data_IF_238106280036
#
_entry.id   IF_238106280036
#
_cell.length_a   1.000
_cell.length_b   1.000
_cell.length_c   1.000
_cell.angle_alpha   90.00
_cell.angle_beta   90.00
_cell.angle_gamma   90.00
#
_symmetry.space_group_name_H-M   'P 1'
#
loop_
_entity.id
_entity.type
_entity.pdbx_description
1 polymer ?
#
# COMPACT_ATOMS: atom_id res chain seq x y z
N UNK A 1 -34.11 -32.77 -28.29
CA UNK A 1 -33.22 -31.39 -28.73
C UNK A 1 -33.19 -30.62 -27.69
N UNK A 2 -31.81 -30.07 -27.15
CA UNK A 2 -31.46 -29.93 -26.05
C UNK A 2 -31.40 -28.58 -25.81
N UNK A 3 -32.85 -27.59 -25.16
CA UNK A 3 -32.33 -25.86 -25.72
C UNK A 3 -31.94 -25.45 -24.16
N UNK A 4 -30.38 -26.22 -23.96
CA UNK A 4 -29.48 -25.46 -23.35
C UNK A 4 -28.47 -24.08 -23.44
N UNK A 5 -28.19 -23.92 -25.09
CA UNK A 5 -27.64 -22.86 -25.42
C UNK A 5 -28.34 -21.46 -24.95
N UNK A 6 -29.46 -20.92 -24.66
CA UNK A 6 -30.01 -20.04 -24.20
C UNK A 6 -29.59 -19.42 -22.73
N UNK A 7 -29.23 -20.63 -21.82
CA UNK A 7 -28.85 -20.18 -20.50
C UNK A 7 -27.45 -19.71 -20.28
N UNK A 8 -26.84 -20.22 -21.03
CA UNK A 8 -25.19 -20.14 -21.32
C UNK A 8 -24.57 -18.91 -21.59
N UNK A 9 -25.51 -18.12 -22.72
CA UNK A 9 -25.35 -16.92 -22.82
C UNK A 9 -25.97 -15.64 -21.94
N UNK A 10 -26.76 -15.81 -20.93
CA UNK A 10 -27.50 -15.15 -20.17
C UNK A 10 -26.76 -15.43 -18.84
N UNK A 11 -25.78 -16.48 -18.88
CA UNK A 11 -25.05 -16.56 -17.41
C UNK A 11 -23.33 -15.91 -17.50
N UNK A 12 -23.30 -15.58 -18.98
CA UNK A 12 -22.40 -15.41 -19.75
C UNK A 12 -22.19 -13.71 -19.32
N UNK A 13 -23.16 -13.21 -19.99
CA UNK A 13 -23.39 -11.58 -19.92
C UNK A 13 -23.67 -10.96 -18.92
N UNK A 14 -24.58 -11.78 -17.58
CA UNK A 14 -24.45 -11.30 -16.37
C UNK A 14 -23.20 -11.21 -15.42
N UNK A 15 -21.97 -12.11 -15.80
CA UNK A 15 -21.07 -12.37 -15.18
C UNK A 15 -20.14 -11.09 -15.84
N UNK A 16 -20.19 -10.73 -17.09
CA UNK A 16 -19.61 -9.77 -17.56
C UNK A 16 -20.12 -8.38 -17.43
N UNK A 17 -21.23 -8.16 -17.06
CA UNK A 17 -21.99 -7.11 -16.27
C UNK A 17 -20.98 -6.75 -14.93
N UNK A 18 -21.40 -7.82 -13.98
CA UNK A 18 -20.90 -7.92 -12.70
C UNK A 18 -19.15 -7.44 -12.97
N UNK A 19 -18.19 -8.21 -13.50
CA UNK A 19 -17.09 -8.18 -13.86
C UNK A 19 -16.80 -6.49 -14.33
N UNK A 20 -17.82 -5.67 -15.52
CA UNK A 20 -17.70 -4.35 -15.43
C UNK A 20 -17.95 -3.56 -14.22
N UNK A 21 -18.84 -3.82 -13.89
CA UNK A 21 -19.44 -3.34 -12.32
C UNK A 21 -18.32 -2.95 -11.15
N UNK A 22 -17.71 -4.26 -10.98
CA UNK A 22 -16.98 -4.42 -9.87
C UNK A 22 -15.64 -3.92 -9.90
N UNK A 23 -14.85 -4.22 -11.39
CA UNK A 23 -13.64 -3.55 -11.94
C UNK A 23 -13.55 -2.42 -11.94
N UNK A 24 -14.42 -1.72 -12.02
CA UNK A 24 -13.89 -0.34 -11.81
C UNK A 24 -14.30 0.79 -10.08
N UNK A 25 -15.24 -0.07 -9.25
CA UNK A 25 -15.13 0.21 -7.91
C UNK A 25 -13.72 -0.53 -7.03
N UNK A 26 -13.46 -1.65 -7.24
CA UNK A 26 -12.05 -2.14 -6.95
C UNK A 26 -11.20 -1.41 -7.38
N UNK A 27 -11.00 -0.87 -8.07
CA UNK A 27 -9.44 0.27 -8.73
C UNK A 27 -9.86 0.91 -8.10
N UNK A 28 -10.72 2.01 -7.86
CA UNK A 28 -10.68 3.09 -6.43
C UNK A 28 -10.62 2.77 -5.20
N UNK A 29 -11.18 1.67 -5.01
CA UNK A 29 -10.80 1.28 -3.51
C UNK A 29 -9.53 0.67 -3.06
N UNK A 30 -8.57 0.16 -4.01
CA UNK A 30 -7.43 -0.09 -4.34
C UNK A 30 -6.48 1.25 -4.48
N UNK A 31 -6.47 2.25 -4.85
CA UNK A 31 -6.48 3.47 -5.07
C UNK A 31 -6.51 4.57 -3.66
N UNK A 32 -7.44 4.50 -3.48
CA UNK A 32 -8.09 4.54 -1.51
C UNK A 32 -7.39 4.10 -0.83
N UNK A 33 -7.15 3.10 -0.99
CA UNK A 33 -6.06 2.22 0.11
C UNK A 33 -4.66 2.10 0.04
N UNK A 34 -4.10 2.32 -1.33
CA UNK A 34 -2.88 2.70 -1.47
C UNK A 34 -2.25 4.14 -0.55
N UNK A 35 -3.52 5.10 -0.90
CA UNK A 35 -3.27 6.30 -0.34
C UNK A 35 -3.46 6.67 1.12
N UNK A 36 -4.47 5.53 1.48
CA UNK A 36 -4.48 5.56 3.35
C UNK A 36 -3.04 5.05 4.00
N UNK A 37 -2.51 4.16 3.09
CA UNK A 37 -1.55 3.64 3.45
C UNK A 37 -0.49 4.87 3.63
N UNK A 38 -0.14 5.73 2.48
CA UNK A 38 0.78 6.92 2.60
C UNK A 38 0.36 7.54 3.61
N UNK A 39 -0.62 7.86 4.05
CA UNK A 39 -0.92 8.05 5.11
C UNK A 39 -0.78 8.33 6.43
N UNK A 40 -1.40 6.85 6.88
CA UNK A 40 -1.07 6.36 8.18
C UNK A 40 0.72 6.04 8.37
N UNK A 41 1.37 6.39 7.29
CA UNK A 41 3.12 6.42 7.82
C UNK A 41 3.37 7.95 8.07
N UNK A 42 2.47 8.49 8.02
CA UNK A 42 2.54 9.99 8.00
C UNK A 42 3.36 10.01 9.65
N UNK A 43 4.62 11.66 9.78
CA UNK A 43 4.71 11.74 11.20
C UNK A 43 4.23 13.76 10.86
N UNK A 44 3.63 13.93 11.74
CA UNK A 44 3.40 15.52 12.01
C UNK A 44 4.18 16.29 12.67
N UNK A 45 4.45 17.31 12.77
CA UNK A 45 5.47 17.90 13.70
C UNK A 45 4.53 18.23 14.94
N UNK A 46 4.59 17.75 15.57
CA UNK A 46 3.55 17.67 16.95
C UNK A 46 3.00 16.43 17.43
N UNK A 47 3.25 15.11 16.49
CA UNK A 47 2.59 13.86 17.01
C UNK A 47 3.59 13.67 18.02
N UNK A 48 3.71 14.00 19.39
CA UNK A 48 4.93 13.93 20.37
C UNK A 48 4.39 13.06 21.28
N UNK A 49 3.45 12.18 21.47
CA UNK A 49 3.15 11.49 22.69
C UNK A 49 2.84 10.30 21.70
N UNK A 50 4.09 9.47 22.14
CA UNK A 50 4.31 7.71 21.26
C UNK A 50 2.82 6.70 21.53
N UNK A 51 2.67 7.12 22.52
CA UNK A 51 1.53 6.11 23.20
C UNK A 51 -0.23 6.30 22.05
N UNK A 52 -0.27 7.64 21.97
CA UNK A 52 -1.16 8.38 21.17
C UNK A 52 -0.81 7.42 19.47
N UNK A 53 0.10 8.00 18.90
CA UNK A 53 0.58 7.68 17.98
C UNK A 53 0.61 6.32 17.46
N UNK A 54 1.28 5.57 18.58
CA UNK A 54 1.07 3.67 18.26
C UNK A 54 -0.96 3.06 18.46
N UNK A 55 -1.49 3.83 18.91
CA UNK A 55 -2.96 3.34 19.36
C UNK A 55 -3.30 4.02 17.60
N UNK A 56 -2.85 4.88 17.14
CA UNK A 56 -3.56 5.54 15.77
C UNK A 56 -2.86 4.45 14.46
N UNK A 57 -1.61 4.15 14.64
CA UNK A 57 -1.36 3.69 13.71
C UNK A 57 -1.36 2.27 13.54
N UNK A 58 -1.44 1.53 15.15
CA UNK A 58 -2.09 -0.12 15.17
C UNK A 58 -3.88 -0.08 14.41
N UNK A 59 -4.39 0.85 14.65
CA UNK A 59 -6.01 1.28 14.43
C UNK A 59 -5.96 1.13 12.61
N UNK A 60 -5.33 1.87 12.10
CA UNK A 60 -5.04 2.23 10.47
C UNK A 60 -4.57 0.67 10.12
N UNK A 61 -3.51 0.43 10.71
CA UNK A 61 -3.00 -0.96 10.33
C UNK A 61 -3.75 -2.10 10.43
N UNK A 62 -4.89 -2.06 10.85
CA UNK A 62 -5.31 -3.19 11.09
C UNK A 62 -6.64 -3.02 10.22
N UNK A 63 -6.90 -2.52 9.45
CA UNK A 63 -8.00 -1.82 8.42
C UNK A 63 -6.94 -1.85 6.78
N UNK A 64 -5.77 -1.44 7.15
CA UNK A 64 -5.10 -1.41 5.37
C UNK A 64 -4.39 -2.74 5.75
N UNK A 65 -3.87 -3.29 6.69
CA UNK A 65 -2.69 -4.49 6.32
C UNK A 65 -3.35 -5.94 7.16
N UNK A 66 -3.20 -7.10 6.03
CA UNK A 66 -3.62 -8.23 6.24
C UNK A 66 -2.98 -8.78 7.30
N UNK A 67 -3.00 -9.90 8.21
CA UNK A 67 -2.34 -10.11 9.81
C UNK A 67 -1.00 -10.56 9.54
N UNK A 68 -0.61 -11.21 8.21
CA UNK A 68 1.04 -11.84 7.62
C UNK A 68 1.30 -10.94 6.73
N UNK A 69 0.82 -9.54 7.03
CA UNK A 69 1.40 -8.95 5.95
C UNK A 69 3.17 -8.32 5.95
N UNK A 70 3.81 -8.03 5.44
CA UNK A 70 5.17 -7.60 4.89
C UNK A 70 5.78 -6.43 4.26
N UNK A 71 6.40 -6.30 4.61
CA UNK A 71 7.50 -4.75 4.29
C UNK A 71 8.96 -5.26 3.79
N UNK A 72 9.60 -4.44 2.85
CA UNK A 72 10.71 -4.73 2.57
C UNK A 72 11.45 -3.30 2.29
N UNK A 73 12.44 -2.99 3.00
CA UNK A 73 13.09 -1.17 2.21
C UNK A 73 14.38 -2.10 2.05
N UNK A 74 15.32 -1.79 1.49
CA UNK A 74 16.85 -2.08 1.01
C UNK A 74 17.52 -1.62 2.04
N UNK A 75 17.62 -0.28 2.86
CA UNK A 75 18.28 0.06 4.13
C UNK A 75 18.01 -0.30 5.45
N UNK A 76 16.97 -0.96 4.95
CA UNK A 76 16.31 -1.85 6.59
C UNK A 76 16.84 -3.46 6.04
N UNK A 77 18.18 -3.94 6.09
CA UNK A 77 18.49 -5.19 6.06
C UNK A 77 17.93 -6.19 5.99
N UNK A 78 16.73 -6.21 7.07
CA UNK A 78 15.82 -6.67 7.89
C UNK A 78 14.04 -6.53 6.77
N UNK A 79 13.92 -7.90 6.30
CA UNK A 79 12.62 -7.62 6.11
C UNK A 79 11.52 -7.99 7.22
N UNK A 80 10.76 -6.82 7.21
CA UNK A 80 9.58 -7.14 8.34
C UNK A 80 8.55 -7.81 8.17
N UNK A 81 8.16 -8.26 8.69
CA UNK A 81 7.33 -9.77 9.02
C UNK A 81 5.86 -9.43 9.58
N UNK A 82 4.77 -9.71 9.54
CA UNK A 82 3.46 -9.57 10.48
C UNK A 82 2.98 -8.00 10.84
N UNK A 83 1.68 -7.66 10.72
CA UNK A 83 1.41 -6.72 10.81
C UNK A 83 2.22 -5.48 12.63
N UNK A 84 2.66 -6.17 13.09
CA UNK A 84 2.89 -5.53 14.53
C UNK A 84 4.46 -5.14 14.21
N UNK A 85 5.25 -5.67 13.62
CA UNK A 85 6.41 -5.74 13.22
C UNK A 85 6.19 -4.45 12.40
N UNK A 86 5.35 -3.81 11.41
CA UNK A 86 5.07 -2.64 10.86
C UNK A 86 5.19 -1.64 11.73
N UNK A 87 3.90 -1.78 12.59
CA UNK A 87 3.39 -0.93 13.52
C UNK A 87 4.49 -0.36 14.61
N UNK A 88 5.52 -1.29 14.56
CA UNK A 88 6.28 -0.95 15.55
C UNK A 88 7.44 -0.13 14.76
N UNK A 89 8.10 -0.69 13.56
CA UNK A 89 8.70 -0.01 12.94
C UNK A 89 8.09 2.05 12.26
N UNK A 90 6.87 1.99 12.10
CA UNK A 90 6.19 3.11 11.82
C UNK A 90 6.34 3.95 13.21
N UNK A 91 5.67 3.57 13.89
CA UNK A 91 6.20 4.45 15.77
C UNK A 91 7.32 4.23 15.82
N UNK A 92 8.42 4.05 15.45
CA UNK A 92 9.80 4.53 15.98
C UNK A 92 9.97 6.07 15.05
N UNK A 93 9.30 5.96 13.55
CA UNK A 93 9.72 6.92 12.85
C UNK A 93 9.30 8.23 13.79
N UNK A 94 8.47 8.30 14.21
CA UNK A 94 8.41 9.66 14.92
C UNK A 94 9.45 10.14 15.82
N UNK A 95 9.94 9.16 16.36
CA UNK A 95 11.53 10.13 17.33
C UNK A 95 12.74 10.49 16.03
N UNK A 96 12.74 9.70 15.16
CA UNK A 96 13.56 10.35 14.15
C UNK A 96 13.44 11.60 13.25
N UNK A 97 12.54 11.21 12.93
CA UNK A 97 11.63 12.30 12.29
C UNK A 97 11.33 13.31 12.48
N UNK A 98 11.65 14.39 12.51
CA UNK A 98 10.62 16.16 12.68
C UNK A 98 9.00 15.88 12.05
N UNK A 99 9.11 15.74 10.70
CA UNK A 99 7.97 15.78 9.63
C UNK A 99 8.06 14.26 8.58
N UNK A 100 7.30 13.65 8.09
CA UNK A 100 7.45 12.49 7.25
C UNK A 100 6.14 12.62 6.37
N UNK A 101 5.98 12.77 4.92
CA UNK A 101 5.03 12.64 4.30
C UNK A 101 5.14 11.45 3.12
N UNK A 102 4.63 11.07 2.90
CA UNK A 102 4.80 10.15 1.44
C UNK A 102 3.59 9.83 0.60
N UNK A 103 4.21 10.79 -0.60
CA UNK A 103 2.93 10.98 -1.68
C UNK A 103 3.24 9.39 -2.45
N UNK A 104 2.38 8.96 -3.49
CA UNK A 104 2.69 8.45 -4.39
C UNK A 104 1.80 8.76 -5.94
N UNK A 105 2.46 8.70 -6.80
CA UNK A 105 2.49 9.20 -8.35
C UNK A 105 2.70 7.57 -9.19
N UNK A 106 1.83 8.08 -10.60
CA UNK A 106 2.31 6.89 -11.74
C UNK A 106 1.82 5.29 -11.29
N UNK A 107 0.47 5.63 -10.51
CA UNK A 107 0.15 4.23 -10.19
C UNK A 107 -0.46 3.68 -11.02
N UNK A 108 0.11 2.16 -11.27
CA UNK A 108 -0.34 1.54 -12.45
C UNK A 108 -0.56 0.02 -11.20
N UNK A 109 -1.92 -0.28 -11.90
CA UNK A 109 -2.91 -1.01 -10.99
C UNK A 109 -2.90 -2.08 -11.48
N UNK A 110 -3.01 -3.66 -11.44
CA UNK A 110 -3.48 -4.48 -12.25
C UNK A 110 -4.00 -5.38 -10.89
N UNK A 111 -5.13 -6.12 -11.17
CA UNK A 111 -6.33 -6.63 -10.66
C UNK A 111 -6.24 -8.18 -11.14
N UNK A 112 -6.32 -9.60 -10.23
CA UNK A 112 -5.91 -10.54 -11.00
C UNK A 112 -7.40 -10.58 -11.93
N UNK A 113 -8.14 -11.69 -12.84
CA UNK A 113 -9.30 -12.32 -13.45
C UNK A 113 -10.34 -12.70 -12.26
N UNK A 114 -9.59 -13.35 -11.40
CA UNK A 114 -10.46 -13.29 -10.52
C UNK A 114 -11.14 -12.62 -9.26
N UNK A 115 -10.72 -11.32 -9.44
CA UNK A 115 -10.92 -10.16 -8.39
C UNK A 115 -10.86 -10.47 -6.75
N UNK A 116 -9.59 -11.34 -6.68
CA UNK A 116 -9.36 -12.32 -5.09
C UNK A 116 -7.88 -11.31 -4.83
N UNK A 117 -6.74 -11.51 -5.92
CA UNK A 117 -5.40 -10.35 -5.15
C UNK A 117 -5.67 -8.98 -6.82
N UNK A 118 -4.78 -8.03 -6.01
CA UNK A 118 -4.01 -7.12 -6.93
C UNK A 118 -2.89 -6.94 -6.66
N UNK A 119 -2.17 -6.22 -8.09
CA UNK A 119 -0.60 -5.67 -7.85
C UNK A 119 -0.58 -4.17 -8.10
N UNK A 120 -0.03 -3.43 -7.23
CA UNK A 120 0.55 -2.16 -7.81
C UNK A 120 1.42 -1.87 -7.94
N UNK A 121 2.34 -1.12 -8.87
CA UNK A 121 3.61 -0.34 -8.51
C UNK A 121 3.01 1.19 -8.88
N UNK A 122 4.17 2.01 -8.02
CA UNK A 122 4.24 3.77 -7.50
C UNK A 122 5.55 3.97 -7.74
N UNK A 123 5.01 5.35 -7.99
CA UNK A 123 6.28 6.12 -7.36
C UNK A 123 6.26 6.79 -5.92
N UNK A 124 6.87 6.62 -5.12
CA UNK A 124 6.84 7.11 -3.78
C UNK A 124 7.51 8.39 -3.64
N UNK A 125 7.35 9.11 -3.67
CA UNK A 125 7.62 10.77 -3.32
C UNK A 125 7.80 11.01 -0.86
N UNK A 126 8.75 10.47 -0.91
CA UNK A 126 9.00 10.92 0.56
C UNK A 126 9.40 12.16 1.04
N UNK A 127 8.80 13.26 1.37
CA UNK A 127 9.24 14.32 2.07
C UNK A 127 9.27 14.61 3.15
N UNK A 128 10.16 15.18 4.35
CA UNK A 128 10.88 14.61 5.37
C UNK A 128 11.60 15.79 6.00
N UNK A 129 11.76 16.29 7.46
CA UNK A 129 12.76 16.53 7.87
C UNK A 129 13.23 15.13 8.86
N UNK A 130 14.41 15.67 9.46
CA UNK A 130 15.01 14.56 10.40
C UNK A 130 15.17 16.49 11.61
N UNK A 131 15.20 15.95 12.78
CA UNK A 131 15.61 17.14 14.15
C UNK A 131 16.65 17.61 13.74
N UNK A 132 16.30 19.23 13.54
CA UNK A 132 17.39 20.28 12.99
C UNK A 132 18.06 20.14 11.79
N UNK A 133 17.40 19.46 11.11
CA UNK A 133 18.13 18.97 9.41
C UNK A 133 17.00 20.42 8.28
N UNK A 134 17.19 20.33 7.33
CA UNK A 134 16.52 20.83 6.23
C UNK A 134 15.37 19.76 5.46
N UNK A 135 14.54 20.49 5.31
CA UNK A 135 13.38 19.13 3.88
C UNK A 135 14.68 19.13 3.31
N UNK A 136 14.42 17.70 3.32
CA UNK A 136 14.33 16.01 2.45
C UNK A 136 13.42 15.69 1.18
N UNK A 137 13.65 15.57 0.05
CA UNK A 137 12.92 14.82 -1.18
C UNK A 137 13.49 13.49 -1.26
N UNK A 138 13.37 12.85 -1.61
CA UNK A 138 13.42 11.73 -1.79
C UNK A 138 12.45 10.42 -3.00
N UNK A 139 12.90 9.84 -3.84
CA UNK A 139 11.44 9.46 -4.55
C UNK A 139 11.99 7.69 -4.61
N UNK A 140 11.07 6.74 -5.00
CA UNK A 140 11.26 5.15 -5.27
C UNK A 140 10.25 4.71 -6.08
N UNK A 141 10.71 4.18 -6.39
CA UNK A 141 9.64 2.75 -7.12
C UNK A 141 9.11 1.96 -5.73
N UNK A 142 7.75 1.63 -5.82
CA UNK A 142 7.27 0.95 -4.69
C UNK A 142 6.14 0.23 -5.19
N UNK A 143 6.46 -1.27 -4.68
CA UNK A 143 5.54 -2.46 -5.44
C UNK A 143 4.60 -2.94 -4.24
N UNK A 144 3.17 -3.09 -4.54
CA UNK A 144 2.28 -3.54 -3.42
C UNK A 144 1.60 -4.90 -3.86
N UNK A 145 1.50 -5.70 -2.91
CA UNK A 145 0.57 -6.90 -3.00
C UNK A 145 -0.83 -6.58 -2.31
N UNK A 146 -1.68 -6.55 -2.90
CA UNK A 146 -2.81 -7.06 -1.93
C UNK A 146 -3.72 -7.95 -2.44
N UNK A 147 -4.23 -8.48 -1.36
CA UNK A 147 -5.69 -9.43 -1.64
C UNK A 147 -6.77 -9.26 -0.83
N UNK A 148 -8.29 -10.10 -1.21
CA UNK A 148 -9.06 -9.44 -0.60
C UNK A 148 -9.38 -10.67 0.65
N UNK A 149 -9.88 -9.98 1.37
CA UNK A 149 -10.30 -10.72 3.20
C UNK A 149 -11.50 -10.06 3.59
N UNK A 150 -12.50 -11.11 3.59
CA UNK A 150 -13.64 -10.64 4.38
C UNK A 150 -14.54 -10.28 3.28
N UNK A 151 -14.24 -9.70 2.18
CA UNK A 151 -14.55 -9.33 1.03
C UNK A 151 -13.72 -7.65 0.99
N UNK A 152 -12.71 -7.20 1.85
CA UNK A 152 -12.29 -6.35 1.89
C UNK A 152 -11.03 -6.28 1.20
N UNK A 153 -10.51 -4.97 0.59
CA UNK A 153 -8.89 -5.49 -0.15
C UNK A 153 -7.87 -5.24 1.15
N UNK A 154 -7.07 -5.77 1.04
CA UNK A 154 -6.03 -5.33 1.97
C UNK A 154 -4.71 -5.56 1.61
N UNK A 155 -3.56 -5.24 1.72
CA UNK A 155 -2.19 -5.15 1.56
C UNK A 155 -1.45 -6.43 2.15
N UNK A 156 -0.72 -7.26 1.40
CA UNK A 156 -0.17 -8.32 1.75
C UNK A 156 1.39 -7.99 1.73
N UNK A 157 1.77 -7.59 1.38
CA UNK A 157 3.56 -6.74 0.70
C UNK A 157 3.44 -5.79 0.22
N UNK A 158 4.53 -4.86 0.75
CA UNK A 158 4.84 -3.55 -0.04
C UNK A 158 6.27 -3.64 -0.15
N UNK A 159 7.35 -3.84 -0.87
CA UNK A 159 8.30 -4.11 -1.64
C UNK A 159 9.11 -2.40 -1.78
N UNK A 160 9.75 -1.34 -1.58
CA UNK A 160 10.43 -0.29 -1.76
C UNK A 160 11.78 -0.40 -2.82
N UNK A 161 11.50 -0.21 -3.74
CA UNK A 161 13.10 0.03 -4.68
C UNK A 161 14.01 0.83 -3.66
N UNK A 162 15.11 0.61 -4.36
CA UNK A 162 16.32 1.45 -4.24
C UNK A 162 16.11 3.00 -4.24
N UNK A 163 16.87 4.28 -3.77
CA UNK A 163 16.71 5.85 -4.46
C UNK A 163 16.78 5.86 -5.73
N UNK A 164 15.74 6.75 -6.69
CA UNK A 164 15.89 6.81 -7.60
C UNK A 164 17.15 8.42 -7.75
N UNK A 165 18.25 7.79 -8.18
CA UNK A 165 19.19 8.98 -8.43
C UNK A 165 20.55 7.53 -7.73
N UNK A 166 20.56 6.58 -7.07
CA UNK A 166 21.85 6.03 -6.51
C UNK A 166 22.30 4.76 -7.59
N UNK A 167 21.48 5.42 -9.17
CA UNK A 167 21.59 4.22 -10.27
C UNK A 167 22.52 4.97 -11.02
N UNK A 168 22.92 6.11 -11.32
CA UNK A 168 23.94 6.71 -12.25
C UNK A 168 25.65 6.30 -11.51
N UNK A 169 25.57 5.60 -10.41
CA UNK A 169 27.16 5.55 -9.83
C UNK A 169 27.70 4.00 -10.04
N UNK A 170 27.68 3.42 -11.59
CA UNK A 170 28.27 2.45 -11.41
C UNK A 170 29.49 2.21 -12.76
N UNK A 171 30.47 2.21 -12.09
CA UNK A 171 31.90 2.54 -13.34
C UNK A 171 31.86 1.31 -14.63
#
# INVERSE_FOLDING_TARGET
MKRWLPLGLVVLGVALIAFALFGSSDKDRLLGLLHRTADAVRVEEGDTNPVVRLGRVRSDFSEIFTKEASASVPEIEARLQGREALVQAVTQLGSVYRSAHVSLGDVDLRIDPAGMTAEATATATVTGSLHGQEVRTDERKVMFTAEKVDGDWRLQSVVAGARLGDEEGGP
#
